data_IF_366320661256
#
_entry.id   IF_366320661256
#
_cell.length_a   1.000
_cell.length_b   1.000
_cell.length_c   1.000
_cell.angle_alpha   90.00
_cell.angle_beta   90.00
_cell.angle_gamma   90.00
#
_symmetry.space_group_name_H-M   'P 1'
#
loop_
_entity.id
_entity.type
_entity.pdbx_description
1 polymer ?
#
# COMPACT_ATOMS: atom_id res chain seq x y z
N UNK A 1 7.58 18.17 4.55
CA UNK A 1 7.65 17.72 2.64
C UNK A 1 6.07 17.63 2.91
N UNK A 2 5.76 17.29 1.66
CA UNK A 2 3.96 16.80 1.68
C UNK A 2 4.48 15.79 0.59
N UNK A 3 3.26 14.80 0.76
CA UNK A 3 2.90 13.32 0.38
C UNK A 3 1.63 13.04 0.16
N UNK A 4 1.24 11.97 -0.71
CA UNK A 4 -0.18 11.82 -0.96
C UNK A 4 -0.22 10.36 -0.76
N UNK A 5 -1.55 10.06 -0.01
CA UNK A 5 -2.66 8.65 0.30
C UNK A 5 -3.47 8.65 -0.37
N UNK A 6 -4.06 7.24 -0.98
CA UNK A 6 -5.19 7.26 -1.16
C UNK A 6 -5.96 6.19 -0.44
N UNK A 7 -7.20 6.02 0.02
CA UNK A 7 -7.93 5.08 0.56
C UNK A 7 -9.43 5.18 0.15
N UNK A 8 -9.62 3.95 0.30
CA UNK A 8 -11.15 3.60 0.18
C UNK A 8 -12.59 4.29 1.31
N UNK A 9 -11.65 3.70 2.72
CA UNK A 9 -12.46 4.59 3.93
C UNK A 9 -12.06 5.89 4.41
N UNK A 10 -12.66 6.42 5.05
CA UNK A 10 -12.49 7.83 5.76
C UNK A 10 -12.15 7.19 7.00
N UNK A 11 -10.90 8.51 7.39
CA UNK A 11 -10.09 8.56 8.90
C UNK A 11 -9.71 9.45 9.00
N UNK A 12 -9.48 9.65 10.41
CA UNK A 12 -9.23 11.03 10.85
C UNK A 12 -7.92 11.07 11.26
N UNK A 13 -7.23 9.78 11.51
CA UNK A 13 -5.48 9.73 11.90
C UNK A 13 -5.02 8.30 10.94
N UNK A 14 -3.65 8.85 10.72
CA UNK A 14 -3.30 7.26 10.74
C UNK A 14 -2.95 6.44 12.20
N UNK A 15 -3.29 5.26 11.57
CA UNK A 15 -3.28 3.84 12.33
C UNK A 15 -2.74 3.09 11.56
N UNK A 16 -1.85 1.95 12.14
CA UNK A 16 -1.58 0.62 11.34
C UNK A 16 -2.98 -0.56 10.99
N UNK A 17 -4.13 -0.19 11.80
CA UNK A 17 -5.09 -1.58 11.38
C UNK A 17 -6.25 -0.68 10.54
N UNK A 18 -6.30 0.73 10.51
CA UNK A 18 -6.82 1.47 9.40
C UNK A 18 -6.54 1.65 8.31
N UNK A 19 -4.94 1.88 8.14
CA UNK A 19 -4.37 2.38 6.56
C UNK A 19 -3.19 1.34 6.25
N UNK A 20 -4.11 1.08 5.41
CA UNK A 20 -3.05 -0.05 4.31
C UNK A 20 -3.57 0.10 2.64
N UNK A 21 -2.50 0.87 2.04
CA UNK A 21 -2.56 0.49 0.38
C UNK A 21 -2.62 -0.85 0.47
N UNK A 22 -2.98 -1.37 -0.60
CA UNK A 22 -2.51 -2.45 -1.36
C UNK A 22 -1.52 -2.55 -2.45
N UNK A 23 -0.44 -2.59 -2.18
CA UNK A 23 1.04 -2.53 -2.43
C UNK A 23 1.37 -3.93 -2.78
N UNK A 24 1.88 -4.65 -4.09
CA UNK A 24 2.28 -5.60 -4.64
C UNK A 24 3.41 -5.96 -3.27
N UNK A 25 3.66 -7.67 -3.48
CA UNK A 25 4.20 -8.21 -2.79
C UNK A 25 4.36 -8.12 -1.09
N UNK A 26 3.19 -8.13 -0.57
CA UNK A 26 3.22 -7.55 0.78
C UNK A 26 4.09 -6.83 1.52
N UNK A 27 4.85 -5.32 0.70
CA UNK A 27 4.92 -4.62 1.34
C UNK A 27 4.31 -3.62 2.58
N UNK A 28 3.14 -3.76 2.01
CA UNK A 28 2.18 -3.02 2.79
C UNK A 28 2.26 -2.99 4.54
N UNK A 29 2.81 -3.63 4.99
CA UNK A 29 3.07 -3.57 6.15
C UNK A 29 4.24 -3.47 6.91
N UNK A 30 5.51 -2.93 6.39
CA UNK A 30 6.73 -1.96 6.65
C UNK A 30 6.36 -0.72 7.38
N UNK A 31 5.43 -0.43 6.75
CA UNK A 31 5.31 1.57 7.43
C UNK A 31 4.08 1.73 6.36
N UNK A 32 3.68 3.24 6.40
CA UNK A 32 3.04 4.31 6.13
C UNK A 32 3.01 4.54 4.30
N UNK A 33 2.61 4.09 3.22
CA UNK A 33 3.06 4.33 2.13
C UNK A 33 2.05 5.43 1.46
N UNK A 34 3.08 6.33 1.08
CA UNK A 34 2.47 7.51 0.44
C UNK A 34 3.34 7.84 -1.19
N UNK A 35 2.41 8.70 -1.67
CA UNK A 35 2.86 9.01 -3.17
C UNK A 35 3.32 10.61 -3.22
N UNK A 36 4.60 11.08 -4.04
CA UNK A 36 5.20 12.32 -4.54
C UNK A 36 3.70 13.37 -5.45
N UNK A 37 2.87 12.57 -6.01
CA UNK A 37 2.03 13.07 -6.90
C UNK A 37 0.23 12.50 -6.30
N UNK A 38 -0.15 13.53 -6.61
CA UNK A 38 -2.14 13.58 -5.88
C UNK A 38 -2.51 12.61 -6.92
N UNK A 39 -1.98 12.73 -8.85
CA UNK A 39 -2.70 11.17 -9.26
C UNK A 39 -2.55 10.18 -9.15
N UNK A 40 -1.05 9.86 -8.87
CA UNK A 40 -0.57 8.18 -8.33
C UNK A 40 -1.13 7.80 -7.35
N UNK A 41 -2.26 8.80 -6.59
CA UNK A 41 -2.52 8.38 -5.37
C UNK A 41 -3.92 7.84 -5.72
N UNK A 42 -4.84 8.44 -6.69
CA UNK A 42 -6.31 8.00 -7.02
C UNK A 42 -6.44 6.55 -7.32
N UNK A 43 -5.56 5.68 -7.76
CA UNK A 43 -6.04 3.90 -7.60
C UNK A 43 -5.88 4.00 -6.56
N UNK A 44 -5.05 4.11 -5.48
CA UNK A 44 -5.46 3.37 -4.39
C UNK A 44 -6.83 4.00 -3.72
N UNK A 45 -7.61 4.67 -3.63
CA UNK A 45 -8.53 5.64 -3.26
C UNK A 45 -10.11 5.01 -4.02
N UNK A 46 -9.74 4.28 -5.25
CA UNK A 46 -10.67 3.64 -5.88
C UNK A 46 -10.86 1.91 -5.83
N UNK A 47 -12.26 1.63 -5.76
CA UNK A 47 -12.29 0.18 -5.66
C UNK A 47 -13.61 -0.12 -5.81
N UNK A 48 -14.03 -1.49 -4.88
CA UNK A 48 -15.58 -1.71 -5.00
C UNK A 48 -15.93 -2.25 -3.77
N UNK A 49 -16.84 -2.28 -3.72
CA UNK A 49 -17.58 -2.65 -2.24
C UNK A 49 -18.75 -3.59 -2.87
N UNK A 50 -18.78 -4.95 -1.48
CA UNK A 50 -19.84 -5.88 -1.80
C UNK A 50 -20.50 -5.45 -1.27
N UNK A 51 -22.03 -5.14 -1.88
CA UNK A 51 -23.28 -4.88 -1.87
C UNK A 51 -24.49 -6.28 -1.47
N UNK A 52 -24.72 -6.06 -0.54
CA UNK A 52 -25.88 -7.12 -0.31
C UNK A 52 -27.06 -6.96 -0.14
N UNK A 53 -27.89 -6.75 -1.19
CA UNK A 53 -29.60 -6.16 -1.13
C UNK A 53 -30.24 -7.25 -1.76
N UNK A 54 -31.96 -7.26 -1.02
CA UNK A 54 -32.90 -7.78 -1.30
C UNK A 54 -33.32 -6.95 -2.62
N UNK A 55 -33.07 -8.72 -3.74
CA UNK A 55 -33.40 -7.88 -5.44
C UNK A 55 -34.79 -7.54 -5.38
N UNK A 56 -34.84 -6.08 -6.81
CA UNK A 56 -35.91 -5.60 -7.00
C UNK A 56 -36.69 -6.20 -8.67
N UNK A 57 -36.30 -7.50 -8.74
CA UNK A 57 -36.22 -7.92 -9.85
C UNK A 57 -36.37 -9.29 -9.86
N UNK A 58 -35.37 -10.19 -8.75
CA UNK A 58 -35.48 -11.96 -8.83
C UNK A 58 -36.62 -12.26 -7.35
N UNK A 59 -37.43 -13.10 -7.29
CA UNK A 59 -38.09 -13.14 -6.30
C UNK A 59 -38.04 -14.85 -6.04
N UNK A 60 -38.24 -15.31 -5.10
CA UNK A 60 -38.35 -16.93 -4.64
C UNK A 60 -39.76 -17.08 -5.04
N UNK A 61 -40.36 -18.38 -5.08
CA UNK A 61 -41.58 -18.66 -5.22
C UNK A 61 -42.55 -18.54 -4.21
N UNK A 62 -42.14 -18.43 -2.95
CA UNK A 62 -43.12 -17.88 -2.15
C UNK A 62 -43.16 -16.24 -2.25
N UNK A 63 -42.42 -15.40 -3.04
CA UNK A 63 -42.98 -14.26 -3.45
C UNK A 63 -42.06 -12.93 -2.63
N UNK A 64 -41.02 -13.86 -1.35
CA UNK A 64 -39.92 -13.15 -1.17
C UNK A 64 -38.82 -13.06 -2.13
N UNK A 65 -38.50 -11.24 -2.00
CA UNK A 65 -37.17 -11.12 -2.83
C UNK A 65 -36.00 -11.74 -2.49
N UNK A 66 -35.12 -12.06 -3.72
CA UNK A 66 -34.28 -13.21 -3.27
C UNK A 66 -32.97 -11.90 -2.55
N UNK A 67 -31.87 -12.61 -2.17
CA UNK A 67 -30.67 -11.98 -1.89
C UNK A 67 -29.80 -11.63 -2.54
N UNK A 68 -29.42 -10.75 -3.38
CA UNK A 68 -28.30 -10.93 -4.49
C UNK A 68 -27.09 -9.92 -3.87
N UNK A 69 -25.94 -10.57 -4.59
CA UNK A 69 -24.68 -9.73 -4.35
C UNK A 69 -24.20 -9.48 -5.38
N UNK A 70 -23.37 -8.00 -5.22
CA UNK A 70 -22.82 -7.17 -6.29
C UNK A 70 -21.29 -6.88 -6.14
N UNK A 71 -20.71 -6.29 -6.53
CA UNK A 71 -19.32 -5.44 -6.46
C UNK A 71 -20.33 -4.04 -6.96
N UNK A 72 -20.15 -2.99 -6.54
CA UNK A 72 -20.27 -1.68 -6.70
C UNK A 72 -18.97 -1.15 -6.36
N UNK A 73 -18.93 0.00 -7.83
CA UNK A 73 -17.60 0.41 -7.91
C UNK A 73 -18.02 2.04 -6.32
N UNK A 74 -16.63 2.21 -5.47
CA UNK A 74 -16.79 3.13 -4.81
C UNK A 74 -15.29 3.89 -4.59
N UNK A 75 -15.88 4.96 -5.17
CA UNK A 75 -14.60 6.41 -4.32
C UNK A 75 -14.43 6.82 -3.05
N UNK A 76 -13.54 6.78 -3.00
CA UNK A 76 -12.29 6.71 -1.47
C UNK A 76 -12.23 8.77 -1.28
N UNK A 77 -10.83 8.57 -0.87
CA UNK A 77 -10.82 9.95 -0.15
C UNK A 77 -8.89 10.01 -0.55
N UNK A 78 -8.44 10.98 -0.84
CA UNK A 78 -7.10 11.52 -0.88
C UNK A 78 -6.87 12.52 0.13
N UNK A 79 -5.77 11.88 0.91
CA UNK A 79 -4.94 12.74 2.17
C UNK A 79 -3.71 13.09 1.97
N UNK A 80 -3.77 14.63 2.08
CA UNK A 80 -2.66 15.43 1.63
C UNK A 80 -1.80 15.52 3.18
N UNK A 81 -0.76 14.83 3.30
CA UNK A 81 -0.22 14.83 4.18
C UNK A 81 1.27 15.78 4.25
N UNK A 82 1.33 16.58 5.59
CA UNK A 82 2.86 17.06 5.78
C UNK A 82 3.27 16.20 6.14
N UNK A 83 4.62 15.67 6.31
CA UNK A 83 5.72 14.24 6.95
C UNK A 83 6.85 15.44 7.69
N UNK A 84 7.17 16.12 8.86
CA UNK A 84 8.67 16.53 9.02
C UNK A 84 9.49 16.13 9.03
N UNK A 85 10.61 16.72 8.18
CA UNK A 85 11.58 16.36 7.47
C UNK A 85 12.42 15.01 7.89
N UNK A 86 11.52 13.74 7.60
CA UNK A 86 11.89 12.67 8.08
C UNK A 86 13.69 11.88 7.20
N UNK A 87 14.60 11.45 8.30
CA UNK A 87 15.31 10.68 7.69
C UNK A 87 15.03 9.74 7.01
N UNK A 88 15.59 9.67 5.74
CA UNK A 88 14.82 8.87 4.78
C UNK A 88 16.18 7.79 4.31
N UNK A 89 16.09 6.37 4.17
CA UNK A 89 16.80 5.62 3.28
C UNK A 89 16.08 5.85 1.44
N UNK A 90 16.96 6.61 0.94
CA UNK A 90 17.01 6.99 -0.36
C UNK A 90 17.29 5.30 -1.26
N UNK A 91 16.22 4.57 -1.96
CA UNK A 91 16.14 4.02 -3.18
C UNK A 91 16.25 4.63 -4.51
N UNK A 92 17.61 4.47 -5.73
CA UNK A 92 17.67 5.13 -6.52
C UNK A 92 19.17 4.89 -7.43
N UNK A 93 18.89 4.40 -8.57
CA UNK A 93 19.75 3.89 -9.40
C UNK A 93 19.71 4.59 -10.88
N UNK A 94 20.62 4.56 -11.99
CA UNK A 94 20.28 4.90 -12.73
C UNK A 94 20.94 3.76 -13.58
N UNK A 95 20.86 2.06 -13.41
CA UNK A 95 21.53 1.23 -14.37
C UNK A 95 20.13 0.31 -14.18
N UNK A 96 19.48 0.38 -12.66
CA UNK A 96 18.22 -0.74 -12.27
C UNK A 96 17.47 0.04 -11.93
N UNK A 97 15.96 -0.79 -11.98
CA UNK A 97 15.28 -0.05 -10.99
C UNK A 97 14.92 0.26 -9.76
N UNK A 98 14.58 1.26 -9.13
CA UNK A 98 15.14 1.72 -7.94
C UNK A 98 14.18 0.32 -7.15
N UNK A 99 12.98 0.09 -7.73
CA UNK A 99 12.38 -1.03 -6.81
C UNK A 99 12.71 -2.09 -6.58
N UNK A 100 13.71 -2.12 -7.03
CA UNK A 100 14.65 -3.81 -7.69
C UNK A 100 15.68 -3.85 -6.32
N UNK A 101 16.39 -2.78 -5.98
CA UNK A 101 17.12 -2.22 -4.86
C UNK A 101 16.18 -2.62 -4.02
N UNK A 102 15.37 -1.94 -3.29
CA UNK A 102 14.45 -2.03 -2.11
C UNK A 102 14.15 -3.16 -1.80
N UNK A 103 13.99 -4.18 -2.76
CA UNK A 103 13.38 -5.16 -2.84
C UNK A 103 14.61 -6.47 -2.97
N UNK A 104 15.68 -6.13 -3.28
CA UNK A 104 17.11 -7.09 -3.09
C UNK A 104 17.41 -7.21 -1.53
N UNK A 105 17.19 -5.32 -0.93
CA UNK A 105 17.78 -5.21 0.41
C UNK A 105 16.72 -6.31 1.63
N UNK A 106 15.21 -5.64 1.24
CA UNK A 106 14.18 -6.60 1.75
C UNK A 106 13.77 -8.40 1.85
N UNK A 107 14.43 -8.61 0.92
CA UNK A 107 15.10 -10.07 0.47
C UNK A 107 15.92 -10.91 1.35
N UNK A 108 16.31 -9.74 1.79
CA UNK A 108 17.84 -10.65 2.93
C UNK A 108 16.35 -11.02 3.90
N UNK A 109 15.69 -10.66 4.59
CA UNK A 109 14.47 -11.04 5.38
C UNK A 109 14.07 -12.26 5.27
N UNK A 110 13.19 -12.20 4.21
CA UNK A 110 12.32 -13.33 3.64
C UNK A 110 12.50 -14.49 3.39
N UNK A 111 11.85 -15.16 4.21
CA UNK A 111 11.73 -16.52 3.62
C UNK A 111 10.47 -17.14 2.70
N UNK A 112 11.17 -17.62 1.66
CA UNK A 112 10.46 -17.73 0.48
C UNK A 112 10.52 -19.28 0.05
N UNK A 113 8.93 -19.66 0.20
CA UNK A 113 8.03 -21.48 -0.20
C UNK A 113 8.58 -21.57 -1.77
N UNK A 114 9.97 -21.68 -2.16
CA UNK A 114 9.99 -22.13 -3.79
C UNK A 114 10.51 -23.52 -4.01
N UNK A 115 10.13 -24.36 -5.21
CA UNK A 115 10.21 -25.44 -6.04
C UNK A 115 11.74 -25.47 -6.35
N UNK A 116 13.02 -26.49 -5.94
CA UNK A 116 13.91 -26.64 -6.47
C UNK A 116 15.16 -25.46 -6.76
N UNK A 117 15.01 -24.35 -6.80
CA UNK A 117 16.04 -23.26 -6.86
C UNK A 117 16.43 -23.05 -5.26
N UNK A 118 17.80 -22.81 -5.11
CA UNK A 118 18.33 -22.62 -4.30
C UNK A 118 18.40 -20.97 -3.48
N UNK A 119 18.27 -20.29 -4.48
CA UNK A 119 17.87 -18.91 -3.86
C UNK A 119 16.85 -18.05 -5.01
N UNK A 120 15.65 -18.31 -4.01
CA UNK A 120 14.39 -17.54 -4.66
C UNK A 120 14.57 -16.34 -3.79
N UNK A 121 14.07 -15.48 -5.18
CA UNK A 121 13.71 -14.10 -4.97
C UNK A 121 11.97 -13.23 -5.08
N UNK A 122 12.08 -12.53 -4.90
CA UNK A 122 10.57 -11.83 -5.04
C UNK A 122 10.44 -11.97 -6.30
N UNK A 123 11.03 -11.96 -7.55
CA UNK A 123 10.78 -12.10 -8.92
C UNK A 123 10.33 -13.15 -9.89
N UNK A 124 10.57 -14.25 -8.78
CA UNK A 124 10.82 -15.68 -8.73
C UNK A 124 8.74 -16.27 -8.51
N UNK A 125 8.02 -15.49 -8.37
CA UNK A 125 7.00 -15.51 -7.74
C UNK A 125 6.40 -16.67 -6.46
N UNK A 126 7.21 -16.79 -5.87
CA UNK A 126 7.43 -17.61 -4.53
C UNK A 126 6.75 -17.03 -3.87
N UNK A 127 5.83 -17.85 -2.37
CA UNK A 127 5.14 -17.72 -1.76
C UNK A 127 6.10 -17.16 -0.49
N UNK A 128 5.52 -16.32 -0.17
CA UNK A 128 6.60 -15.66 1.22
C UNK A 128 5.73 -16.13 2.41
N UNK A 129 6.95 -16.61 3.05
CA UNK A 129 5.92 -17.67 4.57
C UNK A 129 6.02 -16.43 5.49
N UNK A 130 6.93 -15.54 5.76
CA UNK A 130 7.11 -14.52 6.81
C UNK A 130 6.92 -13.32 6.80
N UNK A 131 6.15 -13.02 6.00
CA UNK A 131 5.70 -11.24 6.03
C UNK A 131 5.45 -10.65 6.82
N UNK A 132 5.23 -11.03 8.02
CA UNK A 132 5.25 -9.89 8.86
C UNK A 132 6.42 -9.61 9.58
N UNK A 133 7.09 -10.99 9.84
CA UNK A 133 8.84 -10.90 10.53
C UNK A 133 9.54 -10.23 9.86
N UNK A 134 9.50 -10.54 8.53
CA UNK A 134 10.42 -10.47 7.57
C UNK A 134 9.79 -8.70 7.18
N UNK A 135 9.36 -8.11 7.06
CA UNK A 135 9.04 -6.85 6.91
C UNK A 135 9.01 -6.15 8.43
N UNK A 136 8.93 -6.43 9.77
CA UNK A 136 9.43 -6.00 10.76
C UNK A 136 10.46 -6.00 11.00
N UNK A 137 11.25 -7.30 11.00
CA UNK A 137 12.87 -7.01 10.77
C UNK A 137 13.27 -6.20 10.00
N UNK A 138 13.53 -5.97 8.68
CA UNK A 138 13.62 -4.82 7.82
C UNK A 138 13.49 -3.73 8.24
N UNK A 139 12.40 -3.51 8.77
CA UNK A 139 12.33 -2.15 9.35
C UNK A 139 13.25 -1.73 10.62
N UNK A 140 13.01 -2.39 11.05
CA UNK A 140 13.94 -2.37 12.22
C UNK A 140 15.31 -2.31 12.01
N UNK A 141 16.16 -3.32 11.00
CA UNK A 141 17.39 -2.73 10.50
C UNK A 141 17.46 -1.34 10.07
N UNK A 142 16.41 -0.64 9.00
CA UNK A 142 16.56 0.11 8.42
C UNK A 142 16.57 1.57 10.29
N UNK A 143 15.33 1.20 10.90
CA UNK A 143 15.59 2.35 12.12
C UNK A 143 17.02 2.13 13.11
N UNK A 144 17.46 0.75 13.21
CA UNK A 144 18.93 0.83 13.61
C UNK A 144 20.18 1.89 13.17
N UNK A 145 20.07 1.78 12.09
CA UNK A 145 20.87 2.62 10.89
C UNK A 145 20.48 4.25 10.83
N UNK A 146 19.43 4.75 11.48
CA UNK A 146 18.87 6.21 12.50
C UNK A 146 17.93 6.23 10.98
N UNK A 147 17.61 5.52 10.28
CA UNK A 147 16.39 6.07 9.39
C UNK A 147 14.88 6.09 9.88
N UNK A 148 14.29 6.80 9.66
CA UNK A 148 12.51 6.94 10.19
C UNK A 148 11.58 6.82 9.03
N UNK A 149 12.43 6.35 7.53
CA UNK A 149 11.38 5.30 6.56
C UNK A 149 12.55 5.45 5.07
N UNK A 150 12.03 5.44 4.18
CA UNK A 150 12.21 5.49 2.85
C UNK A 150 11.74 5.55 2.08
N UNK A 151 12.38 5.91 0.79
CA UNK A 151 12.11 6.54 -0.67
C UNK A 151 12.41 5.71 -1.57
N UNK A 152 11.53 5.20 -2.12
CA UNK A 152 11.77 4.31 -4.02
C UNK A 152 11.59 5.52 -4.76
N UNK A 153 12.80 5.98 -5.30
CA UNK A 153 12.49 6.98 -6.38
C UNK A 153 11.93 6.14 -7.79
N UNK A 154 11.35 6.91 -8.62
CA UNK A 154 10.89 6.26 -9.90
C UNK A 154 10.34 5.37 -9.89
N UNK A 155 9.71 5.05 -9.06
CA UNK A 155 9.15 3.28 -8.76
C UNK A 155 7.73 3.14 -9.75
N UNK A 156 7.49 2.19 -10.57
CA UNK A 156 6.09 1.57 -11.14
C UNK A 156 5.37 1.09 -10.62
N UNK A 157 4.20 1.71 -10.02
CA UNK A 157 3.19 1.51 -9.38
C UNK A 157 1.71 1.60 -10.38
N UNK A 158 1.06 0.88 -10.51
CA UNK A 158 -0.12 0.94 -11.22
C UNK A 158 -0.05 1.37 -12.73
N UNK A 159 1.18 1.51 -13.13
CA UNK A 159 1.47 1.71 -14.51
C UNK A 159 1.98 3.08 -14.38
N UNK A 160 2.11 3.97 -13.30
CA UNK A 160 2.28 5.33 -13.24
C UNK A 160 3.61 5.40 -12.49
N UNK A 161 4.46 6.35 -12.70
CA UNK A 161 6.11 6.58 -12.48
C UNK A 161 6.05 7.47 -11.36
N UNK A 162 6.11 6.96 -10.23
CA UNK A 162 5.71 7.76 -8.64
C UNK A 162 7.27 8.28 -7.87
N UNK A 163 7.77 8.72 -7.30
CA UNK A 163 8.43 8.69 -5.89
C UNK A 163 7.37 8.19 -4.90
N UNK A 164 7.61 6.85 -3.89
CA UNK A 164 7.01 6.00 -3.21
C UNK A 164 8.36 6.19 -2.22
N UNK A 165 6.72 6.98 -1.17
CA UNK A 165 7.95 7.45 0.23
C UNK A 165 6.85 6.30 1.61
N UNK A 166 7.69 5.51 2.35
CA UNK A 166 7.32 4.52 3.51
C UNK A 166 7.88 5.44 4.66
N UNK A 167 6.93 6.06 5.35
CA UNK A 167 7.28 6.21 7.08
C UNK A 167 7.28 5.44 7.69
N UNK A 168 7.81 5.15 8.80
CA UNK A 168 7.55 4.38 10.12
C UNK A 168 6.89 4.43 11.27
N UNK A 169 6.86 5.96 11.55
CA UNK A 169 6.23 6.57 12.78
C UNK A 169 4.44 7.27 12.09
N UNK A 170 3.72 7.15 12.96
CA UNK A 170 2.54 8.03 12.91
C UNK A 170 2.71 9.65 13.30
N UNK A 171 3.19 9.72 14.50
CA UNK A 171 3.66 10.91 14.98
C UNK A 171 4.36 11.68 14.39
N UNK A 172 5.06 11.57 13.11
CA UNK A 172 5.55 12.98 12.14
C UNK A 172 4.83 12.53 10.61
N UNK A 173 3.27 12.56 11.06
CA UNK A 173 2.54 12.74 10.04
C UNK A 173 1.00 13.47 10.08
N UNK A 174 0.92 14.84 9.82
CA UNK A 174 -0.22 15.84 10.09
C UNK A 174 -1.01 15.57 8.42
N UNK A 175 -1.93 14.81 8.70
CA UNK A 175 -3.24 15.59 7.57
C UNK A 175 -3.72 16.23 7.82
N UNK A 176 -3.25 17.64 6.15
CA UNK A 176 -3.53 18.73 5.92
C UNK A 176 -4.82 19.27 5.08
N UNK A 177 -5.29 18.06 4.56
CA UNK A 177 -6.58 18.21 3.75
C UNK A 177 -6.87 16.83 3.26
N UNK A 178 -8.14 16.73 3.47
CA UNK A 178 -8.94 15.53 2.74
C UNK A 178 -9.37 15.86 1.66
N UNK A 179 -9.61 15.03 0.64
CA UNK A 179 -10.09 15.01 -1.04
C UNK A 179 -10.75 13.99 -1.23
N UNK A 180 -12.28 14.27 -1.06
CA UNK A 180 -13.14 13.15 -1.72
C UNK A 180 -12.92 12.99 -2.93
N UNK A 181 -13.14 11.79 -3.68
CA UNK A 181 -12.80 11.26 -5.03
C UNK A 181 -15.11 11.27 -5.12
N UNK A 182 -14.88 11.99 -6.27
CA UNK A 182 -16.36 11.54 -6.95
C UNK A 182 -16.64 10.65 -7.58
N UNK A 183 -17.54 10.03 -7.68
CA UNK A 183 -17.72 9.21 -8.75
C UNK A 183 -18.62 9.21 -10.21
#
# INVERSE_FOLDING_TARGET
>A
MIVYHGSIKNFQNFNKETVVQNLGNDINTIGFWFTSDIHTAKPFATGSETVIEKSKKEFWENGEPKIVQYKKPSSGYIYKVYVDEPNLKIYESNTEESYDLFMRERDQFCDYLGTKKRNVTWKDGAILLNKEEANTAFRKSLIKQGYEGLLIKKALIHNMMTDLYCIFSEDSLLITEVIPLDV
#
